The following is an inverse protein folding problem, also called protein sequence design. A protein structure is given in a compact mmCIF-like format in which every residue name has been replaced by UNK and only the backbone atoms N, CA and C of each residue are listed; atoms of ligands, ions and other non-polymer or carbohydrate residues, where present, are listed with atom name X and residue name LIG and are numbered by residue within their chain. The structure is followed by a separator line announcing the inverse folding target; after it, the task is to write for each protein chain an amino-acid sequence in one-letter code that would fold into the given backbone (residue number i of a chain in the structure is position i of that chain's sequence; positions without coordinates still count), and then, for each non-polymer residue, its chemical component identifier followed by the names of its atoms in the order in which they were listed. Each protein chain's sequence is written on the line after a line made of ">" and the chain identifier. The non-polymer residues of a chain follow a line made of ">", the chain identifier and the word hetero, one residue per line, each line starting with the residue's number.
data_IF_303926620612
#
_entry.id   IF_303926620612
#
_cell.length_a   1.000
_cell.length_b   1.000
_cell.length_c   1.000
_cell.angle_alpha   90.00
_cell.angle_beta   90.00
_cell.angle_gamma   90.00
#
_symmetry.space_group_name_H-M   'P 1'
#
loop_
_entity.id
_entity.type
_entity.pdbx_description
1 polymer ?
#
# COMPACT_ATOMS: atom_id res chain seq x y z
N UNK A 1 14.71 26.79 20.51
CA UNK A 1 14.41 25.41 20.32
C UNK A 1 13.96 24.33 20.59
N UNK A 2 12.91 23.85 20.33
CA UNK A 2 12.17 22.37 20.68
C UNK A 2 12.39 21.47 19.46
N UNK A 3 13.21 20.68 19.53
CA UNK A 3 13.56 19.51 19.43
C UNK A 3 11.83 18.88 19.09
N UNK A 4 11.68 18.25 17.70
CA UNK A 4 10.43 17.36 17.58
C UNK A 4 10.93 16.09 18.75
N UNK A 5 10.32 15.86 19.55
CA UNK A 5 10.82 14.20 20.27
C UNK A 5 10.06 13.29 19.31
N UNK A 6 11.40 12.45 18.55
CA UNK A 6 11.96 11.04 18.14
C UNK A 6 10.62 10.46 18.60
N UNK A 7 10.91 9.25 18.23
CA UNK A 7 9.76 7.92 18.59
C UNK A 7 10.38 7.51 19.97
N UNK A 8 9.20 7.11 20.79
CA UNK A 8 9.95 6.64 22.06
C UNK A 8 10.22 5.65 22.13
N UNK A 9 11.15 5.82 22.79
CA UNK A 9 11.96 4.55 23.54
C UNK A 9 11.37 3.35 24.37
N UNK A 10 11.88 2.16 24.06
CA UNK A 10 11.10 0.87 25.05
C UNK A 10 10.89 1.69 26.35
N UNK A 11 12.35 2.08 27.02
CA UNK A 11 11.64 2.01 28.29
C UNK A 11 10.79 3.26 28.53
N UNK A 12 10.80 4.50 27.48
CA UNK A 12 9.17 5.51 27.51
C UNK A 12 7.99 4.84 27.12
N UNK A 13 8.08 3.94 26.30
CA UNK A 13 7.25 3.25 25.86
C UNK A 13 5.91 2.13 27.37
N UNK A 14 7.19 1.94 28.07
CA UNK A 14 6.80 1.07 29.26
C UNK A 14 6.09 1.82 30.60
N UNK A 15 6.64 3.08 30.62
CA UNK A 15 6.37 4.25 31.33
C UNK A 15 5.16 5.02 30.76
N UNK A 16 4.87 5.05 29.76
CA UNK A 16 3.57 5.55 29.63
C UNK A 16 2.35 4.10 29.67
N UNK A 17 2.70 2.84 29.20
CA UNK A 17 2.00 1.79 29.80
C UNK A 17 1.61 2.00 30.90
N UNK A 18 2.69 1.74 32.00
CA UNK A 18 2.81 1.90 33.64
C UNK A 18 1.29 2.89 33.93
N UNK A 19 1.84 4.28 33.48
CA UNK A 19 0.62 5.40 34.11
C UNK A 19 -0.72 5.00 33.33
N UNK A 20 -1.20 4.65 32.31
CA UNK A 20 -2.45 4.13 31.69
C UNK A 20 -2.76 3.02 32.89
N UNK A 21 -1.89 2.41 33.03
CA UNK A 21 -2.32 1.51 34.31
C UNK A 21 -2.94 1.67 35.86
N UNK A 22 -1.89 2.62 35.94
CA UNK A 22 -2.22 3.64 37.05
C UNK A 22 -3.69 4.68 37.17
N UNK A 23 -3.65 5.17 36.38
CA UNK A 23 -4.80 6.12 35.69
C UNK A 23 -6.41 5.45 35.83
N UNK A 24 -6.36 4.04 35.27
CA UNK A 24 -7.13 2.96 35.16
C UNK A 24 -7.67 2.85 36.85
N UNK A 25 -6.43 1.87 37.49
CA UNK A 25 -6.52 1.35 38.87
C UNK A 25 -7.04 2.45 39.65
N UNK A 26 -6.43 3.66 39.72
CA UNK A 26 -7.20 4.71 40.34
C UNK A 26 -8.80 4.75 40.23
N UNK A 27 -9.74 4.68 39.12
CA UNK A 27 -10.46 4.66 38.66
C UNK A 27 -11.61 3.84 39.27
N UNK A 28 -11.29 2.46 39.70
CA UNK A 28 -11.97 1.34 39.67
C UNK A 28 -12.07 0.97 41.63
N UNK A 29 -12.67 0.55 42.16
CA UNK A 29 -13.22 0.21 43.48
C UNK A 29 -12.14 -0.87 44.13
N UNK A 30 -11.28 -0.72 45.18
CA UNK A 30 -10.57 -2.02 45.32
C UNK A 30 -10.20 -3.22 45.29
N UNK A 31 -9.78 -4.35 45.05
CA UNK A 31 -10.12 -5.55 45.01
C UNK A 31 -10.30 -5.98 43.83
N UNK A 32 -10.17 -5.17 42.83
CA UNK A 32 -10.30 -5.86 41.29
C UNK A 32 -9.10 -6.36 40.67
N UNK A 33 -9.27 -7.33 40.11
CA UNK A 33 -8.35 -8.79 39.50
C UNK A 33 -7.52 -8.31 38.01
N UNK A 34 -8.29 -7.59 37.25
CA UNK A 34 -7.88 -7.33 35.78
C UNK A 34 -8.92 -6.04 35.60
N UNK A 35 -7.61 -5.75 34.26
CA UNK A 35 -8.31 -4.42 33.39
C UNK A 35 -8.04 -4.79 32.44
N UNK A 36 -8.64 -5.18 31.09
CA UNK A 36 -8.20 -5.44 29.82
C UNK A 36 -9.06 -3.99 28.99
N UNK A 37 -8.33 -2.68 28.74
CA UNK A 37 -8.42 -2.03 27.53
C UNK A 37 -7.89 -2.15 26.03
N UNK A 38 -9.38 -2.01 25.50
CA UNK A 38 -8.92 -2.36 24.04
C UNK A 38 -9.08 -0.99 23.27
N UNK A 39 -7.98 -0.64 22.32
CA UNK A 39 -8.35 0.64 21.73
C UNK A 39 -8.09 0.57 19.69
N UNK A 40 -8.73 0.42 19.34
CA UNK A 40 -9.01 1.00 18.01
C UNK A 40 -8.49 2.56 17.24
N UNK A 41 -8.06 2.83 16.19
CA UNK A 41 -8.00 4.34 15.91
C UNK A 41 -7.50 4.15 14.50
N UNK A 42 -8.03 4.78 13.72
CA UNK A 42 -7.51 5.34 12.31
C UNK A 42 -8.19 6.76 12.32
N UNK A 43 -7.29 7.40 11.94
CA UNK A 43 -6.86 8.86 11.98
C UNK A 43 -7.61 10.00 12.50
N UNK A 44 -8.65 10.41 12.80
CA UNK A 44 -9.05 10.74 13.72
C UNK A 44 -10.47 10.04 14.56
N UNK A 45 -10.86 8.55 14.16
CA UNK A 45 -11.45 7.98 14.19
C UNK A 45 -10.97 7.04 15.69
N UNK A 46 -11.18 7.07 17.08
CA UNK A 46 -10.93 6.57 18.16
C UNK A 46 -11.48 6.00 18.70
N UNK A 47 -11.38 4.54 18.88
CA UNK A 47 -12.67 3.75 19.79
C UNK A 47 -11.75 3.07 21.11
N UNK A 48 -12.83 3.24 22.08
CA UNK A 48 -11.70 2.31 23.22
C UNK A 48 -12.78 1.35 24.10
N UNK A 49 -12.67 0.25 24.93
CA UNK A 49 -13.22 -0.42 25.71
C UNK A 49 -12.76 -0.59 26.78
N UNK A 50 -13.27 -0.86 27.99
CA UNK A 50 -12.26 -1.08 29.21
C UNK A 50 -13.43 -2.34 29.65
N UNK A 51 -12.58 -3.49 29.95
CA UNK A 51 -13.56 -4.15 30.81
C UNK A 51 -12.88 -4.37 32.18
N UNK A 52 -13.44 -4.76 33.48
CA UNK A 52 -13.54 -4.43 34.41
C UNK A 52 -13.72 -6.12 35.43
N UNK A 53 -12.61 -6.73 35.87
CA UNK A 53 -12.66 -8.18 36.48
C UNK A 53 -12.94 -7.98 37.82
N UNK A 54 -13.62 -7.78 38.52
CA UNK A 54 -13.51 -7.16 39.67
C UNK A 54 -13.42 -8.65 41.06
N UNK A 55 -13.17 -8.44 42.22
CA UNK A 55 -13.23 -9.53 43.24
C UNK A 55 -14.23 -10.93 42.80
N UNK A 56 -15.39 -10.85 42.19
CA UNK A 56 -15.96 -12.24 41.65
C UNK A 56 -15.81 -12.41 40.47
N UNK A 57 -14.64 -12.17 39.75
CA UNK A 57 -14.03 -12.90 38.73
C UNK A 57 -14.90 -12.60 37.67
N UNK A 58 -16.11 -11.95 37.91
CA UNK A 58 -16.72 -11.53 36.30
C UNK A 58 -16.59 -10.56 35.61
N UNK A 59 -16.37 -10.27 34.33
CA UNK A 59 -15.69 -8.45 33.65
C UNK A 59 -17.23 -8.28 33.59
N UNK A 60 -17.12 -7.17 33.78
CA UNK A 60 -18.17 -5.88 33.48
C UNK A 60 -17.41 -5.00 32.31
N UNK A 61 -18.09 -4.05 31.45
CA UNK A 61 -18.01 -3.20 31.18
C UNK A 61 -17.47 -1.65 31.85
N UNK A 62 -16.74 -0.80 31.83
CA UNK A 62 -16.73 0.30 32.34
C UNK A 62 -15.79 1.47 31.13
N UNK A 63 -16.21 2.47 31.92
CA UNK A 63 -15.88 3.64 31.04
C UNK A 63 -14.18 4.18 31.09
N UNK A 64 -13.52 3.78 30.63
CA UNK A 64 -12.41 4.29 30.70
C UNK A 64 -11.82 5.62 30.84
N UNK A 65 -11.25 6.15 31.71
CA UNK A 65 -10.83 7.55 32.28
C UNK A 65 -10.46 7.95 30.93
N UNK A 66 -10.39 9.84 30.59
CA UNK A 66 -10.52 9.99 29.50
C UNK A 66 -9.05 10.35 29.56
N UNK A 67 -7.81 10.95 30.37
CA UNK A 67 -6.62 10.44 30.82
C UNK A 67 -5.92 9.63 30.32
N UNK A 68 -6.22 8.41 30.45
CA UNK A 68 -6.08 6.90 29.78
C UNK A 68 -5.64 6.98 27.93
N UNK A 69 -6.86 7.14 27.63
CA UNK A 69 -7.61 7.41 26.46
C UNK A 69 -6.48 8.62 25.71
N UNK A 70 -5.47 9.68 26.21
CA UNK A 70 -4.95 11.01 25.71
C UNK A 70 -3.15 9.98 26.05
N UNK A 71 -3.23 8.91 26.87
CA UNK A 71 -2.15 8.28 27.01
C UNK A 71 -1.96 7.29 26.09
N UNK A 72 -2.86 6.69 25.37
CA UNK A 72 -2.79 5.51 24.50
C UNK A 72 -2.32 6.40 23.03
N UNK A 73 -3.05 7.55 22.95
CA UNK A 73 -2.53 8.74 21.76
C UNK A 73 -1.62 9.15 21.85
N UNK A 74 -0.84 9.55 22.92
CA UNK A 74 0.73 9.78 22.90
C UNK A 74 1.76 8.04 22.88
N UNK A 75 1.30 7.25 23.51
CA UNK A 75 1.70 5.48 23.15
C UNK A 75 1.47 5.68 21.73
N UNK A 76 0.60 5.91 20.75
CA UNK A 76 0.45 5.64 19.43
C UNK A 76 1.43 6.39 18.54
N UNK A 77 1.24 7.62 18.86
CA UNK A 77 1.88 8.90 18.20
C UNK A 77 3.44 8.41 18.43
N UNK A 78 3.77 8.18 19.79
CA UNK A 78 5.45 7.79 19.77
C UNK A 78 5.96 6.25 19.48
N UNK A 79 5.05 5.56 19.14
CA UNK A 79 5.26 4.28 18.69
C UNK A 79 5.41 4.35 16.44
N UNK A 80 5.47 5.67 16.32
CA UNK A 80 5.42 5.59 15.04
C UNK A 80 6.80 5.75 14.60
N UNK A 81 6.56 4.92 13.42
CA UNK A 81 8.01 4.48 13.07
C UNK A 81 8.30 5.53 11.37
N UNK A 82 8.74 5.84 10.68
CA UNK A 82 9.16 6.51 9.64
C UNK A 82 9.08 5.73 8.64
N UNK A 83 8.08 5.45 7.46
CA UNK A 83 7.71 4.77 6.56
C UNK A 83 7.42 3.05 7.34
N UNK A 84 7.13 2.88 8.15
CA UNK A 84 6.29 1.34 8.93
C UNK A 84 4.73 1.85 9.10
N UNK A 85 4.53 3.22 9.91
CA UNK A 85 3.36 3.74 10.51
C UNK A 85 3.49 3.64 11.98
N UNK A 86 2.07 3.38 12.63
CA UNK A 86 2.06 3.53 13.75
C UNK A 86 1.17 2.27 14.24
N UNK A 87 0.35 1.42 15.17
CA UNK A 87 -0.42 0.27 15.57
C UNK A 87 -1.84 1.15 15.27
N UNK A 88 -2.93 0.47 14.57
CA UNK A 88 -4.08 0.44 14.79
C UNK A 88 -5.27 -0.11 15.67
N UNK A 89 -4.78 -1.25 16.54
CA UNK A 89 -5.06 -1.91 17.83
C UNK A 89 -4.56 -2.12 18.45
N UNK A 90 -4.57 -1.99 19.56
CA UNK A 90 -4.32 -2.61 20.93
C UNK A 90 -5.17 -3.20 21.97
N UNK A 91 -4.44 -4.20 22.99
CA UNK A 91 -5.27 -4.76 23.89
C UNK A 91 -4.20 -4.67 25.08
N UNK A 92 -4.44 -3.51 25.96
CA UNK A 92 -3.30 -3.88 27.54
C UNK A 92 -4.37 -4.49 28.32
N UNK A 93 -3.79 -5.44 28.98
CA UNK A 93 -4.40 -6.04 30.44
C UNK A 93 -3.16 -5.89 31.36
N UNK A 94 -3.85 -5.51 32.54
CA UNK A 94 -3.19 -5.15 33.68
C UNK A 94 -3.50 -5.51 35.04
N UNK A 95 -3.06 -6.40 35.92
CA UNK A 95 -3.43 -7.21 36.97
C UNK A 95 -2.43 -6.44 38.05
N UNK A 96 -2.91 -6.63 39.26
CA UNK A 96 -1.98 -6.49 40.49
C UNK A 96 -1.12 -7.00 40.79
N UNK A 97 0.17 -6.59 40.93
CA UNK A 97 1.47 -6.85 41.21
C UNK A 97 2.20 -7.46 39.88
N UNK A 98 1.48 -7.80 38.86
CA UNK A 98 1.94 -8.12 37.67
C UNK A 98 2.53 -6.88 36.74
N UNK A 99 3.60 -7.23 35.65
CA UNK A 99 3.81 -6.24 34.91
C UNK A 99 3.29 -6.34 33.89
N UNK A 100 2.29 -5.12 33.42
CA UNK A 100 1.08 -5.31 32.15
C UNK A 100 2.05 -5.67 31.13
N UNK A 101 0.53 -6.30 30.61
CA UNK A 101 0.69 -7.43 28.90
C UNK A 101 0.43 -5.70 28.22
N UNK A 102 0.50 -5.73 26.87
CA UNK A 102 0.27 -5.15 26.18
C UNK A 102 1.05 -5.61 24.29
N UNK A 103 -0.51 -6.16 23.97
CA UNK A 103 -0.47 -6.78 22.52
C UNK A 103 -0.69 -5.74 21.62
N UNK A 104 -0.11 -5.29 20.15
CA UNK A 104 -0.10 -4.23 19.25
C UNK A 104 -0.83 -5.81 17.77
N UNK A 105 -2.25 -5.25 17.72
CA UNK A 105 -2.92 -6.01 16.31
C UNK A 105 -1.73 -5.40 15.34
N UNK A 106 -1.32 -6.80 14.64
CA UNK A 106 -0.62 -6.67 13.87
C UNK A 106 -1.40 -5.64 12.18
N UNK A 107 -0.25 -5.29 11.85
CA UNK A 107 -0.24 -4.65 10.31
C UNK A 107 -1.47 -5.00 9.25
N UNK A 108 -1.48 -6.25 9.34
CA UNK A 108 -1.76 -6.66 7.85
C UNK A 108 -3.05 -7.36 8.80
N UNK A 109 -3.34 -7.16 9.85
CA UNK A 109 -4.83 -7.38 10.34
C UNK A 109 -5.44 -6.15 10.48
N UNK A 110 -6.85 -5.91 9.73
CA UNK A 110 -7.67 -4.99 10.03
C UNK A 110 -8.17 -4.92 11.59
N UNK A 111 -7.87 -3.88 12.54
CA UNK A 111 -9.11 -3.84 13.82
C UNK A 111 -10.64 -4.21 13.95
N UNK A 112 -10.65 -4.80 14.52
CA UNK A 112 -12.53 -4.77 14.75
C UNK A 112 -13.24 -3.77 15.19
N UNK A 113 -13.39 -2.29 14.26
CA UNK A 113 -13.85 -1.22 14.49
C UNK A 113 -15.30 -1.65 14.88
N UNK A 114 -16.30 -0.92 16.45
CA UNK A 114 -17.64 -0.98 16.32
C UNK A 114 -18.37 -0.42 14.94
N UNK A 115 -17.40 0.73 14.82
CA UNK A 115 -18.60 1.82 13.81
C UNK A 115 -17.32 1.59 13.31
N UNK A 116 -17.35 1.36 11.76
CA UNK A 116 -16.31 1.32 10.16
C UNK A 116 -15.95 2.83 10.44
N UNK A 117 -15.16 3.26 10.18
CA UNK A 117 -14.13 4.30 9.68
C UNK A 117 -14.62 5.02 8.58
N UNK A 118 -15.15 6.04 8.29
CA UNK A 118 -15.37 6.32 6.54
C UNK A 118 -14.12 7.17 6.04
N UNK A 119 -13.47 6.42 4.60
CA UNK A 119 -12.09 6.45 3.91
C UNK A 119 -11.31 7.97 3.88
N UNK A 120 -12.11 8.93 4.44
CA UNK A 120 -11.37 9.94 5.05
C UNK A 120 -10.44 9.61 6.47
N UNK A 121 -11.12 9.09 7.47
CA UNK A 121 -10.37 8.86 8.54
C UNK A 121 -9.10 7.07 7.84
N UNK A 122 -9.36 6.66 6.82
CA UNK A 122 -7.86 5.89 6.84
C UNK A 122 -7.30 6.91 6.02
N UNK A 123 -7.35 7.87 4.85
CA UNK A 123 -6.56 8.54 4.53
C UNK A 123 -5.56 9.67 5.11
N UNK A 124 -6.57 9.87 6.58
CA UNK A 124 -6.01 10.87 7.45
C UNK A 124 -5.00 9.99 8.22
N UNK A 125 -5.25 8.62 8.25
CA UNK A 125 -4.53 7.65 9.10
C UNK A 125 -2.77 7.42 8.45
N UNK A 126 -3.05 7.83 6.99
CA UNK A 126 -1.74 7.37 6.27
C UNK A 126 -0.90 8.65 6.09
N UNK A 127 -1.88 9.64 6.09
CA UNK A 127 -1.44 11.00 6.61
C UNK A 127 -0.61 11.20 7.63
N UNK A 128 -1.26 11.17 8.80
CA UNK A 128 -0.62 10.79 10.34
C UNK A 128 0.70 10.07 10.08
N UNK A 129 0.73 9.36 9.93
CA UNK A 129 1.21 8.32 9.89
C UNK A 129 1.75 7.72 8.77
N UNK A 130 2.62 8.12 7.70
CA UNK A 130 3.70 7.76 6.84
C UNK A 130 3.41 6.17 6.63
N UNK A 131 3.25 5.76 5.72
CA UNK A 131 3.61 4.16 5.52
C UNK A 131 4.70 4.71 3.83
N UNK A 132 5.49 4.01 3.52
CA UNK A 132 6.14 3.45 2.36
C UNK A 132 5.29 2.23 1.55
N UNK A 133 5.13 2.18 0.70
CA UNK A 133 3.80 1.81 -0.07
C UNK A 133 3.56 0.57 -0.31
N UNK A 134 4.77 -0.58 -0.21
CA UNK A 134 4.97 -1.80 0.08
C UNK A 134 4.64 -2.37 1.45
N UNK A 135 4.82 -1.03 2.67
CA UNK A 135 4.17 -1.60 4.08
C UNK A 135 3.20 -0.91 4.30
N UNK A 136 2.07 -0.73 3.53
CA UNK A 136 0.23 -0.11 3.31
C UNK A 136 -0.45 -1.72 3.07
N UNK A 137 -0.75 -2.05 4.10
CA UNK A 137 -1.27 -3.57 3.93
C UNK A 137 -2.88 -3.74 3.49
N UNK A 138 -2.99 -4.27 2.40
CA UNK A 138 -3.94 -4.31 1.36
C UNK A 138 -5.29 -3.71 1.90
N UNK A 139 -6.12 -4.45 3.21
CA UNK A 139 -7.10 -4.10 3.61
C UNK A 139 -7.05 -2.30 3.61
N UNK A 140 -5.88 -1.79 4.32
CA UNK A 140 -5.89 -0.43 4.34
C UNK A 140 -5.89 0.47 3.26
N UNK A 141 -5.43 -0.31 2.09
CA UNK A 141 -5.24 0.69 0.61
C UNK A 141 -6.79 0.07 0.37
N UNK A 142 -7.79 -0.66 0.58
CA UNK A 142 -9.10 -0.65 0.21
C UNK A 142 -9.86 0.42 1.11
N UNK A 143 -9.61 0.19 2.49
CA UNK A 143 -10.37 1.11 3.39
C UNK A 143 -9.95 2.52 3.18
N UNK A 144 -8.79 2.64 2.48
CA UNK A 144 -8.72 4.29 2.20
C UNK A 144 -8.77 5.13 0.67
N UNK A 145 -8.94 4.02 0.22
CA UNK A 145 -9.55 3.96 -1.73
C UNK A 145 -8.21 4.53 -2.32
N UNK A 146 -7.43 3.71 -1.70
CA UNK A 146 -5.86 3.87 -2.74
C UNK A 146 -6.00 2.66 -3.78
N UNK A 147 -5.39 2.80 -5.20
CA UNK A 147 -5.10 1.77 -6.33
C UNK A 147 -4.41 1.15 -5.52
N UNK A 148 -4.19 -0.45 -5.72
CA UNK A 148 -3.65 -1.19 -5.61
C UNK A 148 -2.15 -1.26 -5.61
N UNK A 149 -0.96 -1.24 -4.54
CA UNK A 149 0.61 -1.13 -5.04
C UNK A 149 0.35 -1.76 -6.44
N UNK A 150 1.45 -0.80 -7.16
CA UNK A 150 1.90 -2.05 -8.22
C UNK A 150 2.83 -3.12 -6.78
N UNK A 151 2.73 -4.35 -7.23
CA UNK A 151 3.24 -5.08 -6.23
C UNK A 151 4.91 -5.21 -6.16
N UNK A 152 5.15 -4.72 -5.31
CA UNK A 152 6.82 -4.45 -4.91
C UNK A 152 7.44 -4.68 -5.97
N UNK A 153 8.54 -3.57 -5.90
CA UNK A 153 10.13 -4.14 -5.94
C UNK A 153 10.85 -3.35 -7.38
N UNK A 154 9.97 -3.94 -8.93
CA UNK A 154 10.75 -3.42 -9.97
C UNK A 154 9.44 -3.32 -10.79
N UNK A 155 9.91 -2.29 -11.81
CA UNK A 155 8.88 -1.96 -12.82
C UNK A 155 9.46 -2.69 -14.24
N UNK A 156 8.35 -3.41 -14.68
CA UNK A 156 8.67 -4.81 -15.68
C UNK A 156 8.82 -4.05 -17.03
N UNK A 157 9.54 -4.42 -17.89
CA UNK A 157 9.45 -4.39 -19.26
C UNK A 157 9.46 -5.12 -20.34
N UNK A 158 7.98 -4.80 -21.03
CA UNK A 158 7.76 -6.34 -21.99
C UNK A 158 8.52 -6.40 -22.98
N UNK A 159 8.88 -7.60 -23.08
CA UNK A 159 9.53 -8.39 -24.13
C UNK A 159 8.78 -8.08 -25.58
N UNK A 160 9.49 -7.45 -26.34
CA UNK A 160 8.93 -7.01 -27.79
C UNK A 160 9.04 -8.06 -28.77
N UNK A 161 9.92 -9.31 -28.48
CA UNK A 161 10.39 -10.10 -29.07
C UNK A 161 10.67 -11.43 -27.97
N UNK A 162 10.14 -12.76 -28.45
CA UNK A 162 10.44 -14.11 -27.61
C UNK A 162 12.05 -14.26 -27.40
N UNK A 163 12.42 -13.82 -29.35
CA UNK A 163 13.97 -14.33 -29.40
C UNK A 163 14.32 -13.66 -30.49
N UNK A 164 15.54 -14.14 -31.29
CA UNK A 164 16.22 -13.49 -32.77
C UNK A 164 16.33 -15.23 -33.03
N UNK A 165 15.94 -15.54 -34.67
CA UNK A 165 16.40 -16.40 -35.12
C UNK A 165 18.17 -16.52 -35.60
N UNK A 166 18.45 -17.18 -36.23
CA UNK A 166 20.01 -17.64 -36.88
C UNK A 166 20.29 -16.45 -37.57
N UNK A 167 19.44 -15.90 -38.60
CA UNK A 167 20.06 -14.71 -39.21
C UNK A 167 19.68 -13.27 -38.72
N UNK A 168 19.29 -13.18 -37.42
CA UNK A 168 19.22 -12.17 -36.45
C UNK A 168 17.89 -11.65 -36.62
N UNK A 169 16.55 -12.48 -37.22
CA UNK A 169 15.39 -11.94 -37.28
C UNK A 169 14.80 -11.63 -36.50
N UNK A 170 13.78 -10.93 -35.45
CA UNK A 170 12.67 -11.33 -34.55
C UNK A 170 11.93 -12.06 -34.58
N UNK A 171 12.05 -13.06 -33.64
CA UNK A 171 11.17 -14.45 -33.33
C UNK A 171 9.95 -14.12 -32.17
N UNK A 172 8.69 -14.31 -32.86
CA UNK A 172 7.49 -14.64 -31.88
C UNK A 172 6.41 -15.71 -31.85
N UNK A 173 6.53 -16.22 -30.76
CA UNK A 173 6.32 -17.30 -30.20
C UNK A 173 5.24 -17.11 -29.84
N UNK A 174 4.24 -16.60 -29.63
CA UNK A 174 2.75 -15.83 -28.91
C UNK A 174 1.52 -16.34 -29.52
N UNK A 175 0.66 -16.61 -28.45
CA UNK A 175 -0.82 -17.11 -28.90
C UNK A 175 -1.58 -15.60 -29.42
N UNK A 176 -2.41 -15.52 -30.69
CA UNK A 176 -2.56 -14.55 -30.96
C UNK A 176 -3.78 -13.76 -29.86
N UNK A 177 -4.04 -13.00 -30.05
CA UNK A 177 -5.40 -12.03 -29.87
C UNK A 177 -6.30 -11.94 -30.36
N UNK A 178 -7.54 -12.43 -29.58
CA UNK A 178 -9.02 -12.23 -30.76
C UNK A 178 -8.72 -10.72 -31.00
N UNK A 179 -10.01 -10.32 -32.08
CA UNK A 179 -9.83 -9.33 -32.42
C UNK A 179 -10.46 -8.38 -31.73
N UNK A 180 -11.12 -8.09 -30.87
CA UNK A 180 -11.80 -7.56 -29.51
C UNK A 180 -11.19 -7.01 -28.71
N UNK A 181 -10.38 -8.27 -27.95
CA UNK A 181 -8.91 -8.11 -27.13
C UNK A 181 -8.25 -7.28 -27.46
N UNK A 182 -7.42 -7.38 -28.77
CA UNK A 182 -6.65 -6.85 -29.13
C UNK A 182 -6.56 -5.40 -29.28
N UNK A 183 -7.93 -4.25 -29.59
CA UNK A 183 -8.46 -2.98 -29.54
C UNK A 183 -8.23 -2.90 -28.14
N UNK A 184 -8.69 -3.24 -27.10
CA UNK A 184 -8.96 -3.24 -25.88
C UNK A 184 -7.47 -3.08 -25.29
N UNK A 185 -6.71 -3.92 -25.87
CA UNK A 185 -5.17 -3.87 -25.37
C UNK A 185 -4.96 -2.83 -25.99
N UNK A 186 -4.78 -2.53 -27.01
CA UNK A 186 -4.76 -0.88 -27.46
C UNK A 186 -4.57 0.14 -27.11
N UNK A 187 -6.03 -0.02 -26.64
CA UNK A 187 -6.62 1.57 -25.84
C UNK A 187 -6.02 1.76 -24.59
N UNK A 188 -5.73 0.35 -23.82
CA UNK A 188 -5.03 0.40 -22.67
C UNK A 188 -3.35 0.72 -22.46
N UNK A 189 -2.57 0.07 -23.81
CA UNK A 189 -1.31 0.77 -24.04
C UNK A 189 -1.40 2.76 -24.40
N UNK A 190 -2.27 2.69 -25.06
CA UNK A 190 -2.31 4.23 -25.98
C UNK A 190 -2.64 5.56 -24.73
N UNK A 191 -3.64 5.10 -23.65
CA UNK A 191 -4.06 5.77 -23.00
C UNK A 191 -3.48 6.03 -21.37
N UNK A 192 -2.16 5.33 -21.36
CA UNK A 192 -1.40 4.94 -20.11
C UNK A 192 -0.70 6.36 -19.76
N UNK A 193 -0.09 6.96 -18.84
CA UNK A 193 0.79 8.68 -18.88
C UNK A 193 2.42 8.10 -19.69
N UNK A 194 2.91 8.92 -20.40
CA UNK A 194 4.06 9.39 -21.30
C UNK A 194 4.72 9.27 -19.89
N UNK A 195 6.58 8.43 -19.96
CA UNK A 195 7.39 8.89 -19.40
C UNK A 195 8.45 9.18 -20.09
N UNK A 196 8.62 9.05 -21.30
CA UNK A 196 9.63 9.56 -22.20
C UNK A 196 9.01 9.59 -23.29
N UNK A 197 8.98 11.40 -23.60
CA UNK A 197 8.27 11.38 -25.03
C UNK A 197 9.72 12.16 -26.29
N UNK A 198 10.10 10.77 -26.77
CA UNK A 198 10.76 11.36 -27.81
C UNK A 198 9.71 11.44 -29.51
N UNK A 199 9.91 12.27 -30.11
CA UNK A 199 9.69 12.27 -31.51
C UNK A 199 10.08 11.81 -32.46
N UNK A 200 11.06 11.29 -32.59
CA UNK A 200 11.57 10.06 -33.33
C UNK A 200 11.47 8.84 -33.22
N UNK A 201 11.87 8.23 -34.74
CA UNK A 201 10.68 6.87 -34.79
C UNK A 201 12.64 5.95 -35.33
N UNK A 202 12.33 4.93 -34.96
CA UNK A 202 13.22 3.49 -35.22
C UNK A 202 12.43 2.81 -35.82
N UNK A 203 13.79 1.68 -36.52
CA UNK A 203 13.37 0.50 -37.49
C UNK A 203 12.30 -0.16 -37.27
N UNK A 204 11.44 -0.53 -38.36
CA UNK A 204 10.50 -1.22 -38.42
C UNK A 204 11.49 -3.20 -38.64
N UNK A 205 11.44 -3.85 -37.78
CA UNK A 205 11.47 -4.86 -37.26
C UNK A 205 11.21 -6.18 -38.16
N UNK A 206 9.83 -5.91 -38.81
CA UNK A 206 8.95 -7.03 -39.99
C UNK A 206 9.24 -6.32 -41.12
N UNK A 207 9.32 -4.66 -41.45
CA UNK A 207 9.24 -4.35 -42.66
C UNK A 207 10.36 -3.19 -42.71
N UNK A 208 12.02 -3.53 -42.35
CA UNK A 208 12.98 -2.96 -42.87
C UNK A 208 13.29 -1.87 -43.59
N UNK A 209 12.77 -2.67 -45.10
CA UNK A 209 12.40 -1.17 -46.06
C UNK A 209 12.22 -0.40 -46.18
N UNK A 210 10.95 -0.04 -44.81
CA UNK A 210 10.04 1.07 -44.47
C UNK A 210 11.23 2.28 -43.66
N UNK A 211 11.05 3.48 -44.10
CA UNK A 211 11.43 4.62 -43.26
C UNK A 211 10.96 4.35 -41.58
N UNK A 212 12.23 4.90 -40.68
CA UNK A 212 11.36 4.37 -39.41
C UNK A 212 10.69 5.21 -39.20
N UNK A 213 9.25 3.65 -38.40
CA UNK A 213 7.98 4.17 -38.28
C UNK A 213 7.65 3.71 -36.68
N UNK A 214 8.49 3.08 -35.90
CA UNK A 214 8.66 2.52 -34.96
C UNK A 214 8.88 3.80 -33.57
N UNK A 215 7.63 3.83 -32.76
CA UNK A 215 7.73 5.01 -31.81
C UNK A 215 8.94 4.82 -30.73
N UNK A 216 9.74 5.88 -30.57
CA UNK A 216 10.63 5.72 -29.22
C UNK A 216 10.35 6.70 -28.09
N UNK A 217 9.62 6.42 -27.99
CA UNK A 217 8.63 6.84 -26.50
C UNK A 217 7.98 5.94 -25.30
N UNK A 218 8.05 6.20 -24.06
CA UNK A 218 7.36 5.47 -23.22
C UNK A 218 6.64 5.58 -22.27
N UNK A 219 5.72 4.18 -22.42
CA UNK A 219 4.43 4.74 -21.17
C UNK A 219 4.63 3.84 -19.81
N UNK A 220 3.93 4.34 -18.74
CA UNK A 220 3.90 3.57 -18.25
C UNK A 220 2.57 3.36 -17.39
N UNK A 221 1.77 2.33 -16.55
CA UNK A 221 1.12 2.50 -15.64
C UNK A 221 1.30 2.54 -14.33
N UNK A 222 2.24 2.17 -14.23
CA UNK A 222 3.40 1.92 -12.62
C UNK A 222 3.45 0.94 -12.20
N UNK A 223 3.37 -0.29 -12.92
CA UNK A 223 3.50 -1.38 -12.68
C UNK A 223 4.46 -2.29 -13.72
N UNK A 224 4.12 -1.45 -15.24
CA UNK A 224 4.68 -2.06 -16.32
C UNK A 224 5.20 -0.73 -16.96
N UNK A 225 6.70 -0.79 -17.72
CA UNK A 225 7.12 0.58 -18.44
C UNK A 225 7.14 -0.16 -20.03
N UNK A 226 6.26 0.44 -20.79
CA UNK A 226 6.20 -0.27 -22.06
C UNK A 226 6.89 1.06 -23.35
N UNK A 227 7.78 0.76 -24.25
CA UNK A 227 8.36 1.43 -24.98
C UNK A 227 6.79 1.51 -26.24
N UNK A 228 6.72 2.53 -27.26
CA UNK A 228 5.68 2.65 -28.22
C UNK A 228 5.44 1.53 -29.21
N UNK A 229 6.61 0.81 -29.53
CA UNK A 229 6.64 -0.23 -30.62
C UNK A 229 6.11 -0.99 -30.08
N UNK A 230 5.24 -2.04 -28.87
CA UNK A 230 4.86 -2.50 -28.20
C UNK A 230 3.36 -2.59 -28.99
N UNK A 231 2.79 -1.38 -28.79
CA UNK A 231 1.79 -1.05 -29.53
C UNK A 231 1.73 -0.82 -31.27
N UNK A 232 2.39 -0.50 -32.06
CA UNK A 232 3.09 -0.14 -32.89
C UNK A 232 3.11 -1.68 -33.07
N UNK A 233 3.59 -2.51 -33.14
CA UNK A 233 3.61 -3.82 -33.68
C UNK A 233 2.28 -4.84 -33.78
N UNK A 234 1.70 -4.68 -32.34
CA UNK A 234 0.35 -4.87 -32.07
C UNK A 234 -0.69 -4.21 -33.57
N UNK A 235 -0.65 -3.39 -33.67
CA UNK A 235 -1.57 -2.60 -34.47
C UNK A 235 -1.23 -2.90 -36.17
N UNK A 236 0.36 -2.76 -36.26
CA UNK A 236 0.23 -2.77 -37.67
C UNK A 236 0.54 -4.38 -38.23
N UNK A 237 1.32 -5.11 -37.54
CA UNK A 237 1.78 -6.59 -37.46
C UNK A 237 1.27 -7.50 -37.00
N UNK A 238 0.00 -7.01 -36.31
CA UNK A 238 -0.54 -8.25 -35.20
C UNK A 238 -0.45 -8.96 -34.56
N UNK A 239 1.10 -8.56 -33.79
CA UNK A 239 2.50 -8.91 -33.09
C UNK A 239 1.79 -9.13 -31.87
N UNK A 240 1.34 -10.21 -31.41
CA UNK A 240 1.18 -10.29 -29.90
C UNK A 240 1.91 -9.58 -28.53
N UNK A 241 1.91 -8.73 -27.85
CA UNK A 241 2.62 -8.06 -26.49
C UNK A 241 2.92 -9.33 -25.68
N UNK A 242 3.45 -8.85 -25.01
CA UNK A 242 3.83 -9.94 -24.02
C UNK A 242 3.33 -10.68 -23.09
N UNK A 243 2.79 -11.84 -23.40
CA UNK A 243 1.76 -12.61 -21.87
C UNK A 243 1.46 -12.34 -20.79
N UNK A 244 2.87 -11.73 -20.01
CA UNK A 244 2.49 -11.57 -19.10
C UNK A 244 2.01 -9.93 -18.82
N UNK A 245 2.39 -9.05 -19.50
CA UNK A 245 1.79 -7.56 -19.73
C UNK A 245 0.03 -7.65 -20.33
N UNK A 246 -0.01 -8.84 -21.10
CA UNK A 246 -1.52 -9.22 -21.43
C UNK A 246 -2.34 -9.15 -20.10
N UNK A 247 -2.23 -10.25 -19.61
CA UNK A 247 -2.65 -10.70 -17.89
C UNK A 247 -2.51 -10.00 -17.31
N UNK A 248 -1.33 -8.60 -17.00
CA UNK A 248 -1.63 -7.77 -16.43
C UNK A 248 -2.88 -6.72 -16.94
N UNK A 249 -3.12 -6.36 -18.20
CA UNK A 249 -3.93 -5.53 -18.45
C UNK A 249 -5.23 -6.20 -18.46
N UNK A 250 -5.32 -7.48 -18.37
CA UNK A 250 -6.59 -8.52 -18.18
C UNK A 250 -7.33 -7.95 -17.19
N UNK A 251 -6.27 -8.37 -15.90
CA UNK A 251 -6.36 -7.87 -14.65
C UNK A 251 -6.58 -6.79 -13.86
N UNK A 252 -6.38 -5.90 -14.66
CA UNK A 252 -7.06 -4.58 -14.63
C UNK A 252 -8.11 -3.77 -15.39
N UNK A 253 -8.66 -4.95 -16.35
CA UNK A 253 -10.06 -4.85 -16.89
C UNK A 253 -10.37 -3.83 -18.00
N UNK A 254 -8.73 -3.88 -18.58
CA UNK A 254 -8.17 -3.14 -19.89
C UNK A 254 -8.55 -1.22 -19.07
N UNK A 255 -8.43 -1.00 -18.09
CA UNK A 255 -8.40 0.22 -17.90
C UNK A 255 -6.75 0.50 -17.24
N UNK A 256 -6.07 1.81 -17.94
CA UNK A 256 -5.01 2.31 -17.76
C UNK A 256 -5.73 3.24 -16.51
N UNK A 257 -4.58 3.64 -15.69
CA UNK A 257 -4.59 5.13 -14.99
C UNK A 257 -4.80 5.95 -15.65
N UNK A 258 -4.96 7.19 -15.23
CA UNK A 258 -5.04 8.04 -15.98
C UNK A 258 -3.87 9.41 -15.70
N UNK A 259 -3.65 9.19 -14.59
CA UNK A 259 -2.08 9.18 -13.83
C UNK A 259 -1.77 8.14 -12.77
N UNK A 260 -0.03 8.70 -13.11
CA UNK A 260 0.84 7.56 -12.16
C UNK A 260 1.51 8.95 -11.32
N UNK A 261 1.62 8.82 -10.40
CA UNK A 261 2.75 9.27 -9.16
C UNK A 261 3.79 9.85 -9.44
N UNK A 262 4.90 11.02 -9.69
CA UNK A 262 5.64 11.17 -10.25
C UNK A 262 7.06 10.53 -9.61
N UNK A 263 7.33 9.85 -8.09
CA UNK A 263 7.62 8.78 -7.93
C UNK A 263 8.27 7.59 -8.28
N UNK A 264 6.51 7.25 -9.17
CA UNK A 264 6.64 5.97 -9.56
C UNK A 264 7.05 6.30 -11.24
N UNK A 265 6.58 7.41 -11.71
CA UNK A 265 7.08 7.72 -13.05
C UNK A 265 8.93 7.65 -13.07
N UNK A 266 9.61 8.23 -11.85
CA UNK A 266 10.74 7.99 -12.05
C UNK A 266 11.41 6.93 -11.83
N UNK A 267 11.22 5.84 -11.03
CA UNK A 267 11.30 4.24 -11.08
C UNK A 267 11.09 3.77 -12.20
N UNK A 268 10.05 4.16 -12.88
CA UNK A 268 10.01 3.89 -14.44
C UNK A 268 10.67 4.24 -15.44
N UNK A 269 11.34 5.19 -15.57
CA UNK A 269 12.12 5.83 -16.21
C UNK A 269 13.51 5.03 -16.09
N UNK A 270 13.77 5.26 -14.57
CA UNK A 270 15.20 4.49 -14.12
C UNK A 270 15.08 3.26 -14.94
N UNK A 271 14.03 2.46 -14.92
CA UNK A 271 14.20 0.99 -15.28
C UNK A 271 14.29 0.64 -16.06
N UNK A 272 14.24 1.98 -17.39
CA UNK A 272 14.11 1.45 -19.33
C UNK A 272 15.39 2.26 -19.34
N UNK A 273 16.13 3.30 -18.43
CA UNK A 273 17.50 3.43 -19.02
C UNK A 273 18.53 3.15 -18.39
N UNK A 274 18.63 2.48 -17.41
CA UNK A 274 19.64 2.00 -16.77
C UNK A 274 20.12 3.30 -15.88
#
# INVERSE_FOLDING_TARGET
>A
MTQSPGPLRPDQQQEVVHRIGAVLAAQVPPGWRQLRLEYRAAGRHVETDLLVTGPDGVPRPGQPHPEAVRLLGVLRSGMYQPGAGTWLGAILVFEPGLPPDADFVRPDLEPPFRQQPPPIGFQDELRFFPRADERIPAWLRERAGLTPPAAGGEVRTPRIYDGVDAAGKPLVRRAPLLPAEAERVLAYLDAAPVILASRSNGPDAFAPEREDAVPMNFRTDGAWAWPGAVAYYLREHGVPPDPDLVAHIRARRFTAPSEVPEPVKDLALAAITG
#
